data_IF_265377074722
#
_entry.id   IF_265377074722
#
_cell.length_a   1.000
_cell.length_b   1.000
_cell.length_c   1.000
_cell.angle_alpha   90.00
_cell.angle_beta   90.00
_cell.angle_gamma   90.00
#
_symmetry.space_group_name_H-M   'P 1'
#
loop_
_entity.id
_entity.type
_entity.pdbx_description
1 polymer ?
#
# COMPACT_ATOMS: atom_id res chain seq x y z
N UNK A 1 -118.34 -1.41 11.78
CA UNK A 1 -118.08 -0.62 12.49
C UNK A 1 -116.60 -0.73 12.12
N UNK A 2 -116.12 0.10 11.88
CA UNK A 2 -114.49 0.76 11.54
C UNK A 2 -113.83 0.91 13.21
N UNK A 3 -112.60 0.28 12.79
CA UNK A 3 -111.12 -0.01 13.56
C UNK A 3 -109.83 -0.37 12.59
N UNK A 4 -109.40 0.94 12.38
CA UNK A 4 -108.06 0.53 12.10
C UNK A 4 -107.22 0.36 13.24
N UNK A 5 -105.97 -0.37 13.11
CA UNK A 5 -104.42 0.33 13.86
C UNK A 5 -103.45 -1.08 13.38
N UNK A 6 -102.37 -0.27 12.18
CA UNK A 6 -100.83 -1.13 12.63
C UNK A 6 -100.48 -0.57 13.72
N UNK A 7 -99.15 -1.42 14.32
CA UNK A 7 -98.50 -2.07 13.87
C UNK A 7 -97.99 -3.33 14.77
N UNK A 8 -98.02 -4.44 13.95
CA UNK A 8 -96.77 -5.44 14.53
C UNK A 8 -95.51 -4.78 14.03
N UNK A 9 -95.09 -4.56 13.28
CA UNK A 9 -93.95 -4.35 12.47
C UNK A 9 -92.83 -3.24 13.41
N UNK A 10 -93.43 -2.88 14.05
CA UNK A 10 -92.69 -1.78 15.32
C UNK A 10 -92.04 -2.86 16.55
N UNK A 11 -92.94 -3.95 17.05
CA UNK A 11 -92.26 -4.89 18.34
C UNK A 11 -91.77 -5.91 17.53
N UNK A 12 -91.39 -6.42 16.35
CA UNK A 12 -90.20 -7.12 15.57
C UNK A 12 -88.87 -6.49 15.28
N UNK A 13 -89.11 -5.31 15.23
CA UNK A 13 -87.78 -4.10 14.84
C UNK A 13 -87.32 -4.36 16.42
N UNK A 14 -88.22 -3.55 17.52
CA UNK A 14 -87.67 -3.35 19.25
C UNK A 14 -87.07 -4.50 19.35
N UNK A 15 -87.23 -6.26 18.98
CA UNK A 15 -86.66 -7.55 19.60
C UNK A 15 -85.58 -7.49 19.00
N UNK A 16 -85.35 -7.40 17.68
CA UNK A 16 -83.92 -7.50 16.44
C UNK A 16 -82.98 -5.90 17.16
N UNK A 17 -83.34 -4.98 17.50
CA UNK A 17 -82.84 -4.12 17.91
C UNK A 17 -81.76 -4.65 19.79
N UNK A 18 -82.79 -5.07 20.50
CA UNK A 18 -82.52 -5.32 21.81
C UNK A 18 -81.09 -6.31 21.27
N UNK A 19 -81.31 -7.41 20.63
CA UNK A 19 -80.53 -8.73 19.75
C UNK A 19 -78.81 -7.88 19.95
N UNK A 20 -79.34 -7.26 18.68
CA UNK A 20 -78.12 -6.57 18.18
C UNK A 20 -77.40 -5.65 19.45
N UNK A 21 -77.98 -4.77 20.21
CA UNK A 21 -77.63 -3.98 21.53
C UNK A 21 -76.49 -5.57 22.06
N UNK A 22 -77.34 -6.08 22.65
CA UNK A 22 -76.83 -7.55 23.22
C UNK A 22 -75.53 -8.10 22.63
N UNK A 23 -75.22 -8.34 21.77
CA UNK A 23 -74.68 -8.43 20.93
C UNK A 23 -73.25 -7.53 20.56
N UNK A 24 -73.65 -6.15 20.48
CA UNK A 24 -72.88 -5.20 20.74
C UNK A 24 -72.15 -4.97 21.87
N UNK A 25 -72.67 -4.78 23.27
CA UNK A 25 -72.27 -4.91 24.46
C UNK A 25 -71.50 -6.05 24.92
N UNK A 26 -71.64 -7.45 24.69
CA UNK A 26 -71.04 -7.99 24.86
C UNK A 26 -69.53 -8.34 23.89
N UNK A 27 -69.76 -8.17 22.64
CA UNK A 27 -68.58 -7.77 22.02
C UNK A 27 -67.58 -6.73 22.63
N UNK A 28 -67.87 -5.72 22.91
CA UNK A 28 -67.20 -4.77 23.86
C UNK A 28 -66.87 -5.00 24.87
N UNK A 29 -67.37 -5.69 25.55
CA UNK A 29 -67.08 -6.27 26.59
C UNK A 29 -65.76 -7.26 26.55
N UNK A 30 -65.86 -7.91 26.03
CA UNK A 30 -64.73 -8.97 25.47
C UNK A 30 -63.46 -8.02 24.95
N UNK A 31 -64.14 -7.13 23.87
CA UNK A 31 -62.79 -6.65 23.92
C UNK A 31 -62.50 -5.60 24.59
N UNK A 32 -63.03 -5.04 25.56
CA UNK A 32 -62.50 -4.24 26.85
C UNK A 32 -61.71 -5.02 27.79
N UNK A 33 -62.48 -6.78 28.04
CA UNK A 33 -61.43 -6.88 29.02
C UNK A 33 -59.82 -7.77 27.94
N UNK A 34 -60.20 -8.57 26.74
CA UNK A 34 -58.87 -8.82 26.65
C UNK A 34 -57.73 -7.33 26.83
N UNK A 35 -57.99 -6.27 25.98
CA UNK A 35 -57.45 -4.93 26.05
C UNK A 35 -56.45 -4.86 27.43
N UNK A 36 -57.54 -5.04 28.67
CA UNK A 36 -57.35 -4.47 30.07
C UNK A 36 -56.47 -5.93 30.40
N UNK A 37 -56.15 -6.86 30.17
CA UNK A 37 -55.27 -8.53 30.44
C UNK A 37 -54.06 -7.84 29.35
N UNK A 38 -54.23 -7.21 28.04
CA UNK A 38 -53.01 -7.08 27.14
C UNK A 38 -52.35 -6.07 28.37
N UNK A 39 -52.84 -4.87 28.45
CA UNK A 39 -52.21 -3.57 29.49
C UNK A 39 -51.63 -4.44 30.63
N UNK A 40 -52.31 -5.32 31.59
CA UNK A 40 -51.81 -5.76 32.17
C UNK A 40 -50.83 -7.12 32.39
N UNK A 41 -50.26 -7.06 31.49
CA UNK A 41 -49.45 -7.81 30.82
C UNK A 41 -49.42 -9.85 30.59
N UNK A 42 -50.88 -9.59 31.08
CA UNK A 42 -51.18 -10.97 31.43
C UNK A 42 -51.65 -11.98 29.91
N UNK A 43 -51.63 -11.10 28.89
CA UNK A 43 -51.97 -11.53 28.06
C UNK A 43 -50.84 -10.63 27.26
N UNK A 44 -49.64 -11.90 26.74
CA UNK A 44 -48.46 -11.00 26.14
C UNK A 44 -48.55 -12.00 24.18
N UNK A 45 -49.26 -10.82 23.17
CA UNK A 45 -49.12 -11.44 22.45
C UNK A 45 -47.92 -10.93 21.57
N UNK A 46 -47.15 -12.44 21.87
CA UNK A 46 -45.25 -12.44 21.24
C UNK A 46 -45.46 -12.33 19.39
N UNK A 47 -44.92 -11.62 18.81
CA UNK A 47 -45.10 -11.77 17.61
C UNK A 47 -44.24 -13.40 17.14
N UNK A 48 -44.83 -14.15 16.66
CA UNK A 48 -43.72 -15.43 16.12
C UNK A 48 -42.66 -14.92 15.20
N UNK A 49 -40.98 -14.71 16.39
CA UNK A 49 -39.97 -14.49 15.83
C UNK A 49 -39.81 -15.05 14.78
N UNK A 50 -39.84 -14.63 13.62
CA UNK A 50 -39.63 -15.16 12.46
C UNK A 50 -38.31 -15.27 12.47
N UNK A 51 -36.83 -16.49 12.65
CA UNK A 51 -35.82 -16.44 12.19
C UNK A 51 -35.89 -16.72 10.68
N UNK A 52 -34.75 -16.42 10.54
CA UNK A 52 -33.97 -16.48 8.76
C UNK A 52 -33.47 -18.15 8.93
N UNK A 53 -34.11 -18.86 8.28
CA UNK A 53 -33.64 -20.40 8.26
C UNK A 53 -32.76 -20.90 7.17
N UNK A 54 -32.54 -19.15 6.27
CA UNK A 54 -31.96 -19.68 5.18
C UNK A 54 -30.25 -20.26 5.14
N UNK A 55 -30.07 -21.01 4.21
CA UNK A 55 -28.47 -21.46 4.01
C UNK A 55 -27.56 -20.45 4.26
N UNK A 56 -27.68 -19.39 3.83
CA UNK A 56 -26.71 -18.20 3.95
C UNK A 56 -26.58 -17.32 5.17
N UNK A 57 -28.13 -17.22 5.99
CA UNK A 57 -28.48 -16.97 7.49
C UNK A 57 -27.99 -17.78 7.98
N UNK A 58 -28.02 -19.10 8.33
CA UNK A 58 -27.11 -20.28 8.95
C UNK A 58 -25.88 -19.96 9.24
N UNK A 59 -25.00 -20.02 7.93
CA UNK A 59 -23.93 -19.42 7.65
C UNK A 59 -23.47 -18.66 8.27
N UNK A 60 -23.76 -17.42 8.07
CA UNK A 60 -23.55 -16.01 8.84
C UNK A 60 -23.50 -16.18 10.23
N UNK A 61 -24.64 -16.34 10.51
CA UNK A 61 -24.78 -16.63 12.01
C UNK A 61 -23.94 -17.71 12.48
N UNK A 62 -23.74 -18.84 12.08
CA UNK A 62 -22.66 -19.90 12.63
C UNK A 62 -21.20 -19.31 12.36
N UNK A 63 -20.52 -18.18 11.41
CA UNK A 63 -19.85 -17.98 11.20
C UNK A 63 -19.43 -16.36 12.11
N UNK A 64 -20.68 -15.93 12.90
CA UNK A 64 -20.65 -15.08 13.47
C UNK A 64 -20.08 -15.58 15.17
N UNK A 65 -21.27 -16.77 15.40
CA UNK A 65 -20.61 -17.30 16.85
C UNK A 65 -19.49 -17.68 17.03
N UNK A 66 -18.94 -18.54 15.90
CA UNK A 66 -17.26 -18.57 15.94
C UNK A 66 -16.53 -17.81 16.41
N UNK A 67 -16.40 -16.28 16.33
CA UNK A 67 -15.66 -15.43 16.34
C UNK A 67 -15.99 -14.92 17.83
N UNK A 68 -17.20 -14.69 18.20
CA UNK A 68 -17.49 -14.28 19.46
C UNK A 68 -17.42 -14.98 20.78
N UNK A 69 -17.20 -13.87 21.73
CA UNK A 69 -16.19 -14.30 23.15
C UNK A 69 -17.49 -14.18 24.16
N UNK A 70 -18.47 -15.01 24.21
CA UNK A 70 -19.56 -14.67 25.26
C UNK A 70 -19.38 -14.00 26.74
N UNK A 71 -18.03 -14.72 27.03
CA UNK A 71 -17.62 -14.54 28.54
C UNK A 71 -17.41 -13.44 28.37
N UNK A 72 -17.38 -12.29 27.65
CA UNK A 72 -16.75 -11.04 27.51
C UNK A 72 -18.27 -9.59 27.38
N UNK A 73 -18.06 -8.94 28.66
CA UNK A 73 -19.41 -7.85 28.58
C UNK A 73 -18.66 -6.94 27.37
N UNK A 74 -20.16 -7.16 26.41
CA UNK A 74 -19.68 -6.15 24.85
C UNK A 74 -19.50 -4.62 25.52
N UNK A 75 -20.06 -4.47 26.41
CA UNK A 75 -20.23 -2.65 27.12
C UNK A 75 -18.85 -2.76 27.75
N UNK A 76 -18.10 -3.28 28.12
CA UNK A 76 -16.77 -3.25 28.83
C UNK A 76 -15.87 -3.56 27.85
N UNK A 77 -15.69 -4.08 26.71
CA UNK A 77 -14.65 -4.54 25.72
C UNK A 77 -15.43 -5.33 24.68
N UNK A 78 -16.11 -4.35 23.43
CA UNK A 78 -16.47 -5.09 22.28
C UNK A 78 -15.46 -6.01 21.53
N UNK A 79 -14.65 -5.47 21.40
CA UNK A 79 -13.52 -5.98 20.15
C UNK A 79 -13.43 -7.45 20.51
N UNK A 80 -12.84 -7.72 21.93
CA UNK A 80 -12.95 -8.82 22.62
C UNK A 80 -14.28 -9.76 22.59
N UNK A 81 -14.94 -9.07 22.71
CA UNK A 81 -16.65 -9.65 22.98
C UNK A 81 -16.34 -10.36 21.31
N UNK A 82 -16.81 -9.36 20.48
CA UNK A 82 -16.42 -9.75 19.05
C UNK A 82 -15.74 -11.16 18.25
N UNK A 83 -14.14 -11.01 18.69
CA UNK A 83 -13.20 -11.15 18.31
C UNK A 83 -12.29 -12.24 19.00
N UNK A 84 -12.19 -12.56 20.43
CA UNK A 84 -11.19 -13.31 21.14
C UNK A 84 -11.78 -14.56 20.54
N UNK A 85 -12.80 -14.96 19.88
CA UNK A 85 -13.11 -16.27 19.15
C UNK A 85 -12.63 -16.56 18.03
N UNK A 86 -12.46 -15.56 17.06
CA UNK A 86 -11.38 -15.29 16.08
C UNK A 86 -9.80 -15.52 16.55
N UNK A 87 -9.48 -14.94 17.43
CA UNK A 87 -8.26 -14.54 17.19
C UNK A 87 -7.59 -15.98 18.29
N UNK A 88 -8.55 -16.72 18.91
CA UNK A 88 -7.60 -17.75 19.47
C UNK A 88 -7.52 -18.98 18.37
N UNK A 89 -8.45 -18.98 17.63
CA UNK A 89 -8.36 -19.98 16.30
C UNK A 89 -7.12 -19.54 15.52
N UNK A 90 -7.03 -18.15 15.43
CA UNK A 90 -6.10 -17.99 13.78
C UNK A 90 -4.46 -17.13 14.44
N UNK A 91 -4.01 -18.04 15.08
CA UNK A 91 -2.62 -17.98 15.41
C UNK A 91 -2.02 -17.04 13.87
N UNK A 92 -0.82 -16.02 14.02
CA UNK A 92 -0.57 -15.37 13.17
C UNK A 92 0.89 -16.57 12.87
N UNK A 93 0.77 -16.52 11.48
CA UNK A 93 1.27 -17.48 10.39
C UNK A 93 2.78 -16.62 10.77
N UNK A 94 4.02 -18.21 10.62
CA UNK A 94 5.45 -17.53 10.98
C UNK A 94 5.37 -16.77 9.53
N UNK A 95 5.19 -16.60 8.24
CA UNK A 95 5.13 -16.28 6.93
C UNK A 95 4.26 -14.75 6.99
N UNK A 96 4.18 -14.01 7.98
CA UNK A 96 3.13 -13.04 8.27
C UNK A 96 3.51 -11.85 9.69
N UNK A 97 3.93 -10.76 9.53
CA UNK A 97 3.49 -10.30 11.05
C UNK A 97 2.21 -9.68 11.35
N UNK A 98 1.54 -9.86 10.57
CA UNK A 98 -0.10 -9.56 10.88
C UNK A 98 -0.86 -10.30 10.72
N UNK A 99 -1.71 -10.85 10.95
CA UNK A 99 -3.21 -12.12 10.71
C UNK A 99 -4.36 -11.46 11.24
N UNK A 100 -5.34 -11.27 10.26
CA UNK A 100 -6.70 -10.88 10.52
C UNK A 100 -7.64 -10.62 8.93
N UNK A 101 -8.89 -10.18 9.05
CA UNK A 101 -9.58 -10.63 7.85
C UNK A 101 -8.73 -10.27 6.43
N UNK A 102 -8.18 -9.06 6.45
CA UNK A 102 -7.34 -8.65 5.08
C UNK A 102 -6.92 -9.26 4.78
N UNK A 103 -5.49 -9.49 5.32
CA UNK A 103 -4.48 -10.71 4.80
C UNK A 103 -4.81 -12.14 4.64
N UNK A 104 -6.28 -12.49 5.46
CA UNK A 104 -7.23 -13.79 4.92
C UNK A 104 -7.67 -13.03 3.93
N UNK A 105 -8.36 -12.83 2.88
CA UNK A 105 -8.76 -12.36 1.91
C UNK A 105 -8.05 -12.43 1.32
N UNK A 106 -7.22 -11.81 1.30
CA UNK A 106 -5.55 -11.57 0.17
C UNK A 106 -5.45 -12.52 -0.42
N UNK A 107 -4.95 -13.83 0.60
CA UNK A 107 -4.69 -15.16 0.56
C UNK A 107 -5.53 -15.65 -0.28
N UNK A 108 -7.07 -15.63 -0.03
CA UNK A 108 -7.76 -16.65 -0.76
C UNK A 108 -7.86 -15.81 -2.29
N UNK A 109 -7.66 -14.64 -2.14
CA UNK A 109 -7.65 -13.71 -3.72
C UNK A 109 -6.87 -14.51 -4.52
N UNK A 110 -5.74 -14.81 -3.58
CA UNK A 110 -4.18 -14.54 -4.57
C UNK A 110 -4.10 -16.16 -4.88
N UNK A 111 -4.70 -16.97 -4.13
CA UNK A 111 -5.08 -19.21 -4.50
C UNK A 111 -6.18 -18.74 -5.88
N UNK A 112 -6.54 -17.82 -5.71
CA UNK A 112 -7.71 -17.72 -7.27
C UNK A 112 -6.91 -17.38 -8.00
N UNK A 113 -6.29 -16.36 -7.70
CA UNK A 113 -5.28 -15.79 -8.90
C UNK A 113 -4.13 -16.85 -9.34
N UNK A 114 -3.30 -17.40 -8.41
CA UNK A 114 -2.55 -18.15 -8.93
C UNK A 114 -3.05 -19.47 -9.67
N UNK A 115 -4.17 -20.35 -9.50
CA UNK A 115 -4.87 -20.91 -10.20
C UNK A 115 -5.55 -20.73 -11.63
N UNK A 116 -5.53 -19.35 -11.54
CA UNK A 116 -5.97 -18.85 -13.03
C UNK A 116 -4.57 -18.56 -13.75
N UNK A 117 -3.39 -17.84 -13.33
CA UNK A 117 -2.11 -17.49 -13.69
C UNK A 117 -1.36 -18.95 -14.16
N UNK A 118 -1.59 -20.06 -13.44
CA UNK A 118 -0.99 -21.68 -13.79
C UNK A 118 -1.65 -22.04 -14.79
N UNK A 119 -2.62 -22.33 -15.10
CA UNK A 119 -3.53 -22.76 -16.39
C UNK A 119 -2.54 -22.33 -18.06
N UNK A 120 -2.22 -23.62 -18.53
CA UNK A 120 -1.48 -22.75 -19.75
C UNK A 120 -2.00 -21.62 -20.75
N UNK A 121 -1.00 -21.35 -21.43
CA UNK A 121 -0.98 -20.05 -22.19
C UNK A 121 -1.66 -20.63 -23.55
N UNK A 122 -3.18 -19.87 -23.88
CA UNK A 122 -3.93 -20.54 -24.65
C UNK A 122 -3.87 -19.31 -25.93
N UNK A 123 -3.11 -18.85 -27.26
CA UNK A 123 -2.72 -18.05 -28.03
C UNK A 123 -4.49 -17.75 -28.50
N UNK A 124 -4.83 -18.85 -28.53
CA UNK A 124 -6.99 -18.77 -29.09
C UNK A 124 -7.49 -18.12 -28.06
N UNK A 125 -7.73 -18.22 -26.95
CA UNK A 125 -8.86 -17.96 -26.18
C UNK A 125 -7.91 -16.83 -25.38
N UNK A 126 -6.89 -16.70 -24.54
CA UNK A 126 -6.55 -15.73 -23.87
C UNK A 126 -6.05 -14.48 -24.41
N UNK A 127 -6.48 -13.35 -24.22
CA UNK A 127 -6.05 -11.92 -25.06
C UNK A 127 -4.38 -11.92 -24.65
N UNK A 128 -3.84 -10.80 -25.63
CA UNK A 128 -2.39 -10.70 -24.95
C UNK A 128 -1.67 -10.48 -24.09
N UNK A 129 -2.53 -9.05 -22.92
CA UNK A 129 -2.49 -9.00 -21.99
C UNK A 129 -2.65 -9.96 -21.08
N UNK A 130 -3.53 -10.92 -20.77
CA UNK A 130 -4.05 -12.41 -20.14
C UNK A 130 -2.49 -13.13 -20.55
N UNK A 131 -1.45 -13.46 -21.81
CA UNK A 131 -0.93 -13.97 -21.94
C UNK A 131 0.91 -13.63 -21.85
N UNK A 132 0.81 -12.65 -21.55
CA UNK A 132 1.72 -11.56 -21.21
C UNK A 132 1.75 -11.97 -19.64
N UNK A 133 0.54 -11.61 -18.86
CA UNK A 133 0.46 -12.02 -17.35
C UNK A 133 1.06 -13.46 -16.54
N UNK A 134 0.34 -14.53 -17.26
CA UNK A 134 1.00 -15.54 -17.13
C UNK A 134 2.30 -16.01 -17.54
N UNK A 135 3.09 -15.70 -18.46
CA UNK A 135 4.49 -15.74 -18.89
C UNK A 135 5.33 -15.33 -17.64
N UNK A 136 4.66 -13.85 -17.46
CA UNK A 136 5.34 -13.02 -16.35
C UNK A 136 5.36 -13.97 -14.89
N UNK A 137 4.26 -14.25 -14.76
CA UNK A 137 4.19 -15.41 -13.52
C UNK A 137 4.89 -16.50 -13.68
N UNK A 138 5.19 -17.46 -14.66
CA UNK A 138 5.75 -18.58 -15.18
C UNK A 138 7.32 -18.03 -14.86
N UNK A 139 7.59 -16.74 -15.64
CA UNK A 139 9.02 -16.62 -15.21
C UNK A 139 9.66 -15.81 -13.92
N UNK A 140 8.43 -15.82 -12.92
CA UNK A 140 8.68 -15.56 -11.43
C UNK A 140 9.27 -16.86 -10.83
N UNK A 141 8.16 -17.50 -11.18
CA UNK A 141 7.91 -18.95 -10.34
C UNK A 141 8.85 -20.27 -11.01
N UNK A 142 9.70 -19.48 -12.08
CA UNK A 142 10.49 -20.30 -12.20
C UNK A 142 12.38 -21.00 -11.51
N UNK A 143 12.04 -20.70 -10.51
CA UNK A 143 13.30 -20.61 -9.39
C UNK A 143 14.47 -21.03 -9.86
N UNK A 144 14.43 -22.30 -9.97
CA UNK A 144 15.86 -23.16 -11.14
C UNK A 144 16.39 -21.90 -11.95
N UNK A 145 15.64 -21.36 -13.06
CA UNK A 145 16.46 -20.21 -13.53
C UNK A 145 16.97 -19.15 -12.72
N UNK A 146 16.21 -18.71 -11.83
CA UNK A 146 16.22 -17.47 -11.37
C UNK A 146 17.50 -18.14 -10.64
N UNK A 147 18.13 -19.07 -9.59
CA UNK A 147 19.14 -19.88 -8.82
C UNK A 147 20.36 -19.80 -9.87
N UNK A 148 20.29 -20.30 -11.00
CA UNK A 148 21.42 -20.33 -12.48
C UNK A 148 21.64 -18.93 -12.59
N UNK A 149 20.68 -18.37 -13.00
CA UNK A 149 21.01 -16.68 -13.66
C UNK A 149 21.80 -15.99 -11.94
N UNK A 150 21.49 -15.99 -11.13
CA UNK A 150 22.17 -15.40 -9.90
C UNK A 150 22.47 -14.21 -9.71
N UNK A 151 23.67 -13.86 -9.53
CA UNK A 151 23.78 -12.27 -10.13
C UNK A 151 24.26 -12.23 -11.43
N UNK A 152 24.43 -12.57 -12.43
CA UNK A 152 24.88 -12.69 -13.19
C UNK A 152 23.71 -11.45 -14.26
N UNK A 153 22.74 -11.34 -14.06
CA UNK A 153 21.58 -10.36 -14.94
C UNK A 153 22.25 -8.73 -14.40
N UNK A 154 22.17 -9.08 -12.35
CA UNK A 154 22.65 -7.75 -11.94
C UNK A 154 24.01 -7.05 -11.98
N UNK A 155 24.67 -7.98 -11.99
CA UNK A 155 26.39 -7.45 -12.75
C UNK A 155 26.33 -7.42 -14.14
N UNK A 156 25.41 -7.59 -14.95
CA UNK A 156 25.26 -7.20 -16.44
C UNK A 156 25.13 -5.69 -16.44
N UNK A 157 24.27 -4.87 -15.74
CA UNK A 157 23.50 -3.63 -15.35
C UNK A 157 24.57 -3.01 -14.87
N UNK A 158 24.68 -3.67 -13.85
CA UNK A 158 26.79 -2.97 -13.12
C UNK A 158 28.09 -2.65 -14.23
N UNK A 159 28.14 -3.27 -14.69
CA UNK A 159 29.06 -3.04 -15.91
C UNK A 159 28.93 -1.89 -16.55
N UNK A 160 27.64 -1.50 -16.81
CA UNK A 160 27.48 -0.30 -18.25
C UNK A 160 27.73 1.01 -17.06
N UNK A 161 27.99 2.06 -17.60
CA UNK A 161 28.06 3.21 -17.20
C UNK A 161 26.15 3.86 -17.23
N UNK A 162 25.91 4.57 -16.07
CA UNK A 162 26.18 5.17 -14.92
C UNK A 162 26.44 4.25 -13.65
N UNK A 163 25.75 2.60 -13.51
CA UNK A 163 25.68 1.86 -12.56
C UNK A 163 27.14 0.85 -11.90
N UNK A 164 27.94 1.37 -12.65
CA UNK A 164 29.61 0.72 -11.87
C UNK A 164 29.50 1.57 -10.39
N UNK A 165 29.36 -0.02 -9.87
CA UNK A 165 29.81 0.47 -8.49
C UNK A 165 30.94 0.30 -8.10
N UNK A 166 30.93 1.51 -7.28
CA UNK A 166 32.94 1.75 -6.63
C UNK A 166 32.94 0.41 -5.75
N UNK A 167 32.14 0.05 -5.24
CA UNK A 167 32.71 -0.92 -3.99
C UNK A 167 33.04 -2.24 -4.61
N UNK A 168 32.56 -2.59 -5.94
CA UNK A 168 32.96 -3.70 -7.01
C UNK A 168 34.62 -3.85 -7.24
N UNK A 169 35.11 -3.04 -7.18
CA UNK A 169 36.46 -2.65 -8.16
C UNK A 169 37.19 -3.84 -8.33
N UNK A 170 37.57 -3.93 -9.55
CA UNK A 170 38.34 -5.32 -9.92
C UNK A 170 37.70 -6.16 -10.22
N UNK A 171 36.92 -6.76 -9.61
CA UNK A 171 35.59 -7.82 -9.80
C UNK A 171 34.82 -7.92 -10.61
N UNK A 172 34.60 -7.22 -11.77
CA UNK A 172 33.82 -6.72 -12.84
C UNK A 172 34.20 -6.71 -14.27
N UNK A 173 35.51 -6.95 -14.00
CA UNK A 173 36.72 -6.47 -15.11
C UNK A 173 37.08 -5.30 -15.46
N UNK A 174 38.04 -4.73 -16.46
CA UNK A 174 38.62 -3.59 -16.44
C UNK A 174 37.39 -2.43 -17.09
N UNK A 175 36.44 -3.19 -17.75
CA UNK A 175 34.93 -2.60 -18.38
C UNK A 175 34.12 -2.11 -17.56
N UNK A 176 34.28 -2.81 -15.72
CA UNK A 176 33.57 -2.47 -14.93
C UNK A 176 34.06 -1.40 -14.05
N UNK A 177 35.11 -1.00 -13.88
CA UNK A 177 35.90 0.21 -13.13
C UNK A 177 34.91 1.32 -13.57
N UNK A 178 34.63 2.05 -12.21
CA UNK A 178 34.10 3.21 -11.76
C UNK A 178 35.35 4.07 -12.14
N UNK A 179 35.08 5.27 -12.71
CA UNK A 179 35.40 6.82 -12.94
C UNK A 179 34.94 7.57 -12.57
N UNK A 180 35.52 8.44 -11.38
CA UNK A 180 34.95 9.57 -11.08
C UNK A 180 35.00 10.79 -11.99
N UNK A 181 35.80 11.00 -13.22
CA UNK A 181 35.66 11.76 -13.56
C UNK A 181 34.31 12.29 -14.62
N UNK A 182 34.38 10.54 -14.80
CA UNK A 182 32.98 10.16 -15.74
C UNK A 182 32.06 10.21 -15.04
N UNK A 183 31.61 10.25 -13.78
CA UNK A 183 30.49 10.05 -12.95
C UNK A 183 29.18 11.41 -12.86
N UNK A 184 28.40 11.62 -13.82
CA UNK A 184 27.69 12.63 -13.75
C UNK A 184 26.34 12.31 -12.77
N UNK A 185 26.03 12.83 -11.87
CA UNK A 185 24.93 12.43 -10.87
C UNK A 185 23.43 12.84 -11.44
N UNK A 186 23.44 13.87 -12.56
CA UNK A 186 22.26 13.91 -13.11
C UNK A 186 21.36 13.15 -14.16
N UNK A 187 22.95 12.25 -15.10
CA UNK A 187 22.64 10.72 -15.57
C UNK A 187 22.31 9.71 -15.15
N UNK A 188 23.01 9.68 -13.55
CA UNK A 188 22.96 8.08 -13.37
C UNK A 188 21.44 8.61 -12.35
N UNK A 189 20.95 10.02 -11.80
CA UNK A 189 19.34 10.08 -11.63
C UNK A 189 18.04 10.16 -12.53
N UNK A 190 18.64 10.41 -13.87
CA UNK A 190 17.60 10.00 -14.97
C UNK A 190 17.70 8.70 -15.54
N UNK A 191 18.63 8.41 -15.53
CA UNK A 191 18.44 6.35 -15.83
C UNK A 191 18.45 5.95 -14.67
N UNK A 192 18.13 5.96 -13.52
CA UNK A 192 17.83 5.56 -12.65
C UNK A 192 15.97 5.87 -12.70
N UNK A 193 15.78 6.51 -12.49
CA UNK A 193 14.27 7.31 -13.13
C UNK A 193 13.46 6.59 -13.95
N UNK A 194 14.05 6.92 -15.18
CA UNK A 194 13.54 6.78 -16.33
C UNK A 194 13.30 5.56 -16.73
N UNK A 195 14.26 4.64 -16.98
CA UNK A 195 14.66 3.73 -17.51
C UNK A 195 14.36 2.46 -16.52
N UNK A 196 14.77 2.45 -14.97
CA UNK A 196 14.01 1.31 -14.05
C UNK A 196 13.52 1.65 -12.74
N UNK A 197 12.73 2.89 -13.52
CA UNK A 197 11.42 3.19 -12.32
C UNK A 197 12.25 3.73 -10.93
N UNK A 198 13.22 3.89 -10.88
CA UNK A 198 13.51 3.74 -9.20
C UNK A 198 13.83 5.30 -9.04
N UNK A 199 13.66 6.19 -7.73
CA UNK A 199 13.60 7.11 -7.56
C UNK A 199 14.62 7.23 -6.29
N UNK A 200 15.22 7.92 -6.36
CA UNK A 200 17.04 8.44 -5.72
C UNK A 200 16.86 9.86 -5.31
N UNK A 201 16.87 10.20 -4.01
CA UNK A 201 16.76 11.79 -4.08
C UNK A 201 15.58 12.13 -4.36
N UNK A 202 15.56 12.68 -6.03
CA UNK A 202 13.95 13.33 -6.14
C UNK A 202 13.05 11.94 -6.98
N UNK A 203 12.16 12.24 -5.84
CA UNK A 203 11.10 11.42 -6.84
C UNK A 203 10.33 12.39 -8.02
N UNK A 204 10.21 12.02 -9.39
CA UNK A 204 9.58 12.84 -10.41
C UNK A 204 8.28 11.79 -10.74
N UNK A 205 7.08 12.24 -10.93
CA UNK A 205 6.25 11.74 -11.39
C UNK A 205 5.02 12.69 -12.34
N UNK A 206 3.84 12.10 -12.70
CA UNK A 206 2.92 12.65 -13.37
C UNK A 206 1.76 12.67 -12.49
N UNK A 207 0.72 13.13 -12.16
CA UNK A 207 0.02 13.13 -11.55
C UNK A 207 -0.87 14.81 -12.19
N UNK A 208 -2.92 14.43 -11.31
CA UNK A 208 -3.40 15.30 -11.18
C UNK A 208 -2.74 16.70 -10.80
N UNK A 209 -2.95 17.70 -11.10
CA UNK A 209 -2.59 19.47 -10.64
C UNK A 209 -3.55 19.25 -9.56
N UNK A 210 -3.10 19.88 -7.79
CA UNK A 210 -3.90 19.90 -6.54
C UNK A 210 -4.90 20.27 -7.05
N UNK A 211 -4.66 21.77 -7.97
CA UNK A 211 -5.81 22.92 -7.86
C UNK A 211 -6.85 22.91 -8.97
N UNK A 212 -6.15 21.44 -10.03
CA UNK A 212 -6.70 22.05 -11.73
C UNK A 212 -6.94 20.11 -11.49
N UNK A 213 -8.12 19.33 -10.96
CA UNK A 213 -8.31 17.70 -11.12
C UNK A 213 -7.99 17.38 -12.54
N UNK A 214 -8.51 18.40 -13.72
CA UNK A 214 -8.63 18.11 -14.74
C UNK A 214 -7.09 17.91 -15.82
N UNK A 215 -6.60 18.40 -14.98
CA UNK A 215 -4.86 18.70 -16.13
C UNK A 215 -3.66 17.20 -14.75
N UNK A 216 -2.90 17.05 -15.88
CA UNK A 216 -1.92 16.36 -15.29
C UNK A 216 -0.70 17.43 -15.29
N UNK A 217 0.34 17.28 -14.50
CA UNK A 217 1.02 18.20 -14.29
C UNK A 217 2.24 17.58 -13.38
N UNK A 218 3.80 17.38 -14.03
CA UNK A 218 5.05 17.47 -13.45
C UNK A 218 5.05 17.50 -11.92
N UNK A 219 5.42 16.55 -11.00
CA UNK A 219 5.30 16.99 -9.51
C UNK A 219 7.04 16.13 -8.98
N UNK A 220 7.13 16.74 -8.42
CA UNK A 220 9.40 16.49 -7.85
C UNK A 220 8.87 16.92 -5.88
N UNK A 221 9.25 15.31 -5.40
CA UNK A 221 9.02 15.31 -4.12
C UNK A 221 10.60 14.49 -3.70
N UNK A 222 10.57 13.96 -2.09
CA UNK A 222 11.13 13.64 -1.56
C UNK A 222 11.50 12.45 -1.95
N UNK A 223 12.40 11.46 -2.53
CA UNK A 223 12.60 9.84 -2.77
C UNK A 223 12.23 9.43 -0.87
N UNK A 224 12.11 8.34 -1.47
CA UNK A 224 12.34 6.95 -0.03
C UNK A 224 13.69 6.88 0.50
N UNK A 225 13.87 6.31 1.78
CA UNK A 225 14.83 6.11 2.05
C UNK A 225 15.09 4.62 1.95
N UNK A 226 15.88 3.77 2.38
CA UNK A 226 16.28 1.96 2.61
C UNK A 226 15.52 1.66 3.75
N UNK A 227 15.66 2.13 4.81
CA UNK A 227 15.00 1.79 6.05
C UNK A 227 13.37 2.56 5.64
N UNK A 228 12.46 1.74 6.56
CA UNK A 228 10.89 2.35 6.24
C UNK A 228 10.86 3.73 6.87
N UNK A 229 10.88 3.71 8.38
CA UNK A 229 10.79 5.00 9.06
C UNK A 229 12.01 6.20 8.89
N UNK A 230 11.84 7.25 8.90
CA UNK A 230 12.95 8.34 8.87
C UNK A 230 13.27 8.79 10.54
N UNK A 231 12.68 8.22 11.88
CA UNK A 231 13.37 8.02 13.29
C UNK A 231 14.12 6.69 13.73
N UNK A 232 13.69 5.83 12.55
CA UNK A 232 15.17 4.66 12.68
C UNK A 232 16.34 5.18 12.44
N UNK A 233 16.54 6.34 11.60
CA UNK A 233 17.87 6.63 11.14
C UNK A 233 17.89 8.09 12.57
N UNK A 234 17.14 8.55 13.04
CA UNK A 234 17.74 10.07 13.90
C UNK A 234 17.77 9.60 15.19
N UNK A 235 16.36 8.68 15.51
CA UNK A 235 16.36 8.14 17.12
C UNK A 235 17.63 7.98 17.67
N UNK A 236 17.97 8.15 19.67
CA UNK A 236 19.01 7.74 19.87
C UNK A 236 18.34 6.09 20.97
N UNK A 237 17.55 5.77 20.44
CA UNK A 237 17.06 4.51 21.15
C UNK A 237 17.88 2.86 20.62
N UNK A 238 17.25 2.31 21.56
CA UNK A 238 18.32 0.98 21.30
C UNK A 238 17.31 0.26 19.91
N UNK A 239 16.32 0.20 19.60
CA UNK A 239 15.62 -0.27 18.78
C UNK A 239 16.06 0.51 17.37
N UNK A 240 16.38 1.84 17.19
CA UNK A 240 16.96 2.31 16.31
C UNK A 240 18.33 2.16 16.03
N UNK A 241 19.33 1.78 17.02
CA UNK A 241 20.42 1.76 16.76
C UNK A 241 20.39 0.01 16.37
N UNK A 242 19.93 -1.18 17.13
CA UNK A 242 19.99 -1.77 16.11
C UNK A 242 19.46 -2.08 14.84
N UNK A 243 18.20 -1.17 14.54
CA UNK A 243 18.09 -1.01 12.96
C UNK A 243 19.39 -0.89 12.11
N UNK A 244 20.22 0.32 12.47
CA UNK A 244 20.57 1.11 11.48
C UNK A 244 22.07 0.12 11.24
N UNK A 245 22.55 -0.52 12.66
CA UNK A 245 23.57 -1.96 12.60
C UNK A 245 22.92 -2.95 11.80
N UNK A 246 21.89 -3.40 11.88
CA UNK A 246 21.43 -4.28 11.39
C UNK A 246 21.48 -3.90 9.33
N UNK A 247 21.12 -2.92 9.24
CA UNK A 247 21.06 -2.22 8.04
C UNK A 247 22.40 -2.21 7.43
N UNK A 248 23.20 -1.81 7.52
CA UNK A 248 24.74 -1.61 7.65
C UNK A 248 25.30 -2.70 7.26
N UNK A 249 25.28 -3.82 8.33
CA UNK A 249 25.57 -5.03 7.95
C UNK A 249 24.98 -5.82 6.62
N UNK A 250 23.56 -5.76 6.65
CA UNK A 250 22.68 -6.11 5.53
C UNK A 250 23.53 -5.44 4.40
N UNK A 251 23.48 -3.85 4.03
CA UNK A 251 24.31 -3.70 2.85
C UNK A 251 26.08 -3.74 2.39
N UNK A 252 26.86 -4.48 3.64
CA UNK A 252 28.20 -4.69 3.61
C UNK A 252 27.53 -6.25 2.92
N UNK A 253 26.83 -7.26 3.61
CA UNK A 253 26.80 -8.65 3.01
C UNK A 253 26.31 -8.44 1.91
N UNK A 254 25.35 -7.86 1.24
CA UNK A 254 24.74 -7.89 -0.38
C UNK A 254 25.97 -7.27 -1.16
N UNK A 255 26.63 -6.32 -0.65
CA UNK A 255 27.72 -6.01 -1.79
C UNK A 255 28.96 -7.16 -1.85
N UNK A 256 28.97 -8.01 -0.28
CA UNK A 256 30.58 -8.94 -0.42
C UNK A 256 29.65 -10.38 -1.27
N UNK A 257 28.16 -10.59 -1.02
CA UNK A 257 27.65 -11.58 -2.29
C UNK A 257 28.06 -10.79 -3.54
N UNK A 258 27.71 -9.87 -3.84
CA UNK A 258 27.92 -9.37 -5.51
C UNK A 258 29.45 -8.92 -6.13
N UNK A 259 30.12 -9.37 -5.09
CA UNK A 259 31.85 -9.81 -4.71
C UNK A 259 32.70 -8.75 -4.64
N UNK A 260 31.86 -7.79 -3.65
CA UNK A 260 33.22 -6.81 -2.93
C UNK A 260 33.88 -7.83 -1.69
N UNK A 261 35.37 -6.68 -1.89
CA UNK A 261 35.67 -6.70 -0.61
C UNK A 261 35.30 -6.39 0.49
N UNK A 262 34.96 -7.42 1.72
CA UNK A 262 34.44 -7.49 2.89
C UNK A 262 35.25 -5.73 3.71
N UNK A 263 36.07 -5.44 3.55
CA UNK A 263 36.65 -4.32 4.32
C UNK A 263 36.26 -3.31 3.51
N UNK A 264 36.69 -3.52 2.41
CA UNK A 264 35.95 -2.06 1.35
C UNK A 264 34.71 -2.05 1.85
N UNK A 265 34.31 -2.76 1.21
CA UNK A 265 32.35 -2.79 1.91
C UNK A 265 31.98 -2.52 2.69
N UNK A 266 32.55 -2.72 3.94
CA UNK A 266 32.64 -1.74 5.21
C UNK A 266 32.64 -1.00 5.30
N UNK A 267 33.27 0.05 5.03
CA UNK A 267 34.07 1.53 4.76
C UNK A 267 33.01 2.17 3.74
N UNK A 268 33.15 1.23 2.51
CA UNK A 268 32.40 2.11 1.78
C UNK A 268 30.81 2.49 2.26
N UNK A 269 30.35 1.57 2.93
CA UNK A 269 28.83 0.89 3.03
C UNK A 269 28.36 2.14 4.31
N UNK A 270 29.48 2.00 5.44
CA UNK A 270 30.00 3.21 6.53
C UNK A 270 29.42 4.41 5.69
N UNK A 271 30.21 4.84 4.96
CA UNK A 271 29.57 6.23 4.18
C UNK A 271 28.74 6.66 3.75
N UNK A 272 27.78 5.75 2.79
CA UNK A 272 26.82 5.73 1.99
C UNK A 272 25.38 5.61 3.53
N UNK A 273 25.89 4.58 4.53
CA UNK A 273 24.18 5.14 5.67
C UNK A 273 24.83 6.49 5.99
N UNK A 274 25.51 6.94 6.49
CA UNK A 274 26.23 8.41 7.06
C UNK A 274 25.48 9.26 5.80
N UNK A 275 25.72 9.17 4.57
CA UNK A 275 24.79 9.95 3.55
C UNK A 275 23.54 9.96 3.72
N UNK A 276 22.86 8.74 4.15
CA UNK A 276 21.29 8.56 4.53
C UNK A 276 20.90 8.93 5.07
N UNK A 277 21.73 8.96 6.53
CA UNK A 277 21.63 9.61 7.66
C UNK A 277 21.27 11.16 7.66
N UNK A 278 22.20 11.95 6.69
CA UNK A 278 22.07 13.19 6.69
C UNK A 278 20.85 13.68 5.79
N UNK A 279 20.39 13.07 4.66
CA UNK A 279 19.27 13.05 4.05
C UNK A 279 18.02 13.15 4.50
N UNK A 280 17.81 11.61 5.85
CA UNK A 280 16.84 11.59 6.92
C UNK A 280 16.96 13.14 7.62
N UNK A 281 17.48 13.63 8.03
CA UNK A 281 17.56 14.89 8.81
C UNK A 281 16.81 15.71 8.06
N UNK A 282 16.93 16.07 7.00
CA UNK A 282 16.36 17.13 5.99
C UNK A 282 14.97 17.14 5.57
N UNK A 283 14.75 14.96 5.54
CA UNK A 283 13.40 15.02 4.88
C UNK A 283 12.22 15.58 5.78
N UNK A 284 11.32 16.06 5.09
CA UNK A 284 10.00 16.42 5.64
C UNK A 284 9.63 15.06 6.18
N UNK A 285 8.58 15.21 7.82
CA UNK A 285 8.13 14.01 8.03
C UNK A 285 6.58 13.85 7.19
N UNK A 286 6.03 12.59 7.61
CA UNK A 286 4.79 12.18 7.06
C UNK A 286 3.78 13.67 7.60
N UNK A 287 3.64 13.70 8.74
CA UNK A 287 2.98 14.90 9.36
C UNK A 287 2.57 15.87 9.09
N UNK A 288 3.69 16.32 8.43
CA UNK A 288 3.83 17.84 7.93
C UNK A 288 3.53 17.82 6.54
N UNK A 289 2.86 16.92 6.21
CA UNK A 289 3.11 16.88 4.47
C UNK A 289 1.71 16.95 4.39
N UNK A 290 1.06 18.13 4.35
CA UNK A 290 -0.90 18.65 4.40
C UNK A 290 -0.79 18.98 2.32
N UNK A 291 -1.73 19.27 1.72
CA UNK A 291 -1.68 19.51 0.05
C UNK A 291 -1.66 20.55 0.27
N UNK A 292 -2.09 21.87 1.09
CA UNK A 292 -1.66 23.46 0.89
C UNK A 292 -0.20 23.61 0.96
N UNK A 293 0.87 23.15 1.63
CA UNK A 293 2.10 23.13 2.08
C UNK A 293 2.95 22.32 0.85
N UNK A 294 1.98 20.98 0.30
CA UNK A 294 3.36 20.77 -0.72
C UNK A 294 2.79 21.17 -2.18
N UNK A 295 1.92 22.04 -2.26
CA UNK A 295 1.51 23.19 -3.13
C UNK A 295 2.09 24.26 -3.79
N UNK A 296 3.65 23.94 -3.99
CA UNK A 296 4.58 25.42 -4.46
C UNK A 296 4.85 25.07 -6.25
N UNK A 297 3.55 25.70 -6.94
CA UNK A 297 3.81 25.95 -8.51
C UNK A 297 4.67 26.53 -8.67
N UNK A 298 5.49 26.36 -9.67
CA UNK A 298 6.79 27.47 -10.17
C UNK A 298 7.31 26.50 -11.44
N UNK A 299 7.93 27.62 -12.91
CA UNK A 299 8.29 27.04 -13.74
C UNK A 299 9.72 26.35 -13.49
N UNK A 300 9.99 25.89 -14.55
CA UNK A 300 11.72 24.74 -14.54
C UNK A 300 12.35 26.09 -14.19
N UNK A 301 12.53 26.78 -14.88
CA UNK A 301 13.32 28.59 -14.80
C UNK A 301 13.37 28.80 -13.41
N UNK A 302 12.47 29.15 -12.81
CA UNK A 302 12.03 29.43 -11.29
C UNK A 302 12.66 28.33 -10.28
N UNK A 303 12.24 27.15 -10.44
CA UNK A 303 13.53 26.27 -9.92
C UNK A 303 14.41 26.15 -10.04
N UNK A 304 15.29 26.55 -11.02
CA UNK A 304 16.87 26.31 -11.70
C UNK A 304 17.55 27.44 -10.91
N UNK A 305 16.43 28.96 -11.11
CA UNK A 305 17.13 29.94 -10.54
C UNK A 305 17.28 29.83 -8.39
N UNK A 306 15.88 28.70 -8.04
CA UNK A 306 16.06 28.81 -6.59
C UNK A 306 17.21 27.62 -6.55
N UNK A 307 17.57 26.58 -7.04
CA UNK A 307 18.70 25.92 -7.16
C UNK A 307 19.30 25.37 -8.28
N UNK A 308 20.77 26.27 -8.11
CA UNK A 308 21.21 26.35 -9.76
C UNK A 308 22.54 25.43 -9.71
N UNK A 309 22.26 24.58 -8.49
CA UNK A 309 23.72 23.39 -8.36
C UNK A 309 22.93 21.72 -8.97
N UNK A 310 21.88 22.21 -9.79
CA UNK A 310 21.29 20.95 -10.08
C UNK A 310 20.88 21.27 -11.58
N UNK A 311 21.13 20.53 -12.90
CA UNK A 311 20.56 20.86 -14.13
C UNK A 311 19.20 19.99 -14.06
N UNK A 312 18.07 20.61 -13.69
CA UNK A 312 16.42 20.08 -13.25
C UNK A 312 15.84 20.17 -15.14
N UNK A 313 16.34 20.80 -15.78
CA UNK A 313 15.50 20.63 -17.22
C UNK A 313 16.28 19.65 -18.08
N UNK A 314 17.75 19.42 -17.67
CA UNK A 314 18.40 18.14 -18.20
C UNK A 314 17.97 16.85 -17.70
N UNK A 315 17.82 16.90 -16.46
CA UNK A 315 17.28 16.04 -15.63
C UNK A 315 15.85 15.23 -16.50
N UNK A 316 14.47 16.18 -16.13
CA UNK A 316 13.70 16.10 -16.67
C UNK A 316 13.60 15.67 -18.07
N UNK A 317 13.84 16.53 -18.79
CA UNK A 317 13.97 15.84 -20.01
C UNK A 317 14.52 14.17 -20.61
N UNK A 318 15.79 14.22 -20.04
CA UNK A 318 16.59 12.91 -20.19
C UNK A 318 15.65 11.55 -19.32
N UNK A 319 15.00 11.75 -18.09
CA UNK A 319 13.88 10.83 -17.69
C UNK A 319 12.15 10.80 -18.55
N UNK A 320 12.13 12.08 -19.30
CA UNK A 320 10.99 11.60 -20.29
C UNK A 320 11.64 10.92 -21.45
N UNK A 321 10.78 9.42 -21.70
CA UNK A 321 11.11 8.79 -23.16
C UNK A 321 11.03 9.66 -24.42
N UNK A 322 11.43 10.58 -25.06
CA UNK A 322 10.69 11.49 -25.82
C UNK A 322 10.76 10.89 -27.54
N UNK A 323 11.12 9.20 -27.28
CA UNK A 323 10.89 7.75 -28.42
C UNK A 323 9.71 7.93 -28.20
N UNK A 324 8.85 7.50 -26.91
CA UNK A 324 8.04 7.10 -26.95
C UNK A 324 6.90 7.91 -27.46
N UNK A 325 6.89 9.26 -26.62
CA UNK A 325 5.97 10.62 -27.04
C UNK A 325 6.95 11.62 -27.54
N UNK A 326 7.11 11.97 -28.66
CA UNK A 326 7.37 12.45 -29.75
C UNK A 326 7.31 14.37 -29.55
N UNK A 327 5.47 13.93 -29.24
CA UNK A 327 4.84 15.48 -28.30
C UNK A 327 5.90 16.31 -27.69
N UNK A 328 6.22 15.20 -26.29
CA UNK A 328 6.67 15.93 -25.32
C UNK A 328 8.25 16.11 -25.52
N UNK A 329 9.21 16.75 -26.52
CA UNK A 329 10.35 17.07 -27.12
C UNK A 329 10.36 18.83 -26.67
N UNK A 330 9.18 19.33 -26.68
CA UNK A 330 9.45 20.42 -26.28
C UNK A 330 9.01 20.94 -24.92
N UNK A 331 9.59 20.13 -23.69
CA UNK A 331 9.46 20.66 -22.45
C UNK A 331 10.96 21.37 -22.21
N UNK A 332 9.91 23.05 -21.76
CA UNK A 332 11.30 24.20 -22.26
C UNK A 332 11.12 24.69 -20.65
N UNK A 333 12.24 25.74 -20.30
CA UNK A 333 12.43 26.39 -19.17
C UNK A 333 11.05 27.15 -18.82
N UNK A 334 10.07 27.33 -19.48
CA UNK A 334 8.75 27.60 -18.74
C UNK A 334 7.86 26.41 -18.62
N UNK A 335 8.14 25.10 -18.79
CA UNK A 335 6.86 24.43 -18.26
C UNK A 335 6.63 24.77 -16.68
N UNK A 336 5.72 23.83 -16.46
CA UNK A 336 4.98 24.41 -15.05
C UNK A 336 5.70 23.15 -14.13
N UNK A 337 5.96 23.02 -13.15
CA UNK A 337 5.71 21.98 -12.15
C UNK A 337 5.49 21.88 -10.99
N UNK A 338 5.10 21.18 -9.95
CA UNK A 338 4.61 21.65 -8.68
C UNK A 338 6.07 20.62 -7.72
N UNK A 339 6.68 21.46 -6.88
CA UNK A 339 7.77 20.79 -5.78
C UNK A 339 6.82 21.10 -4.69
N UNK A 340 6.78 20.10 -4.32
CA UNK A 340 6.49 19.37 -3.15
C UNK A 340 7.06 19.87 -1.50
N UNK A 341 8.20 19.54 -1.84
CA UNK A 341 9.47 20.13 -1.09
C UNK A 341 10.70 20.84 -1.29
N UNK A 342 10.35 22.00 -1.23
CA UNK A 342 11.14 22.88 -2.17
C UNK A 342 11.99 23.27 -0.86
N UNK A 343 12.21 23.09 0.49
CA UNK A 343 13.54 23.14 1.37
C UNK A 343 14.20 21.93 1.36
N UNK A 344 13.63 20.99 1.10
CA UNK A 344 14.37 19.85 1.42
C UNK A 344 15.33 19.83 0.08
N UNK A 345 14.79 19.93 -1.30
CA UNK A 345 15.77 20.19 -2.26
C UNK A 345 17.06 21.22 -1.93
N UNK A 346 16.55 22.29 -1.86
CA UNK A 346 17.56 23.35 -1.31
C UNK A 346 18.88 22.39 -0.10
N UNK A 347 18.28 21.94 0.73
CA UNK A 347 19.23 21.13 1.54
C UNK A 347 19.76 20.13 0.71
N UNK A 348 19.24 19.34 0.58
CA UNK A 348 19.68 18.03 -0.55
C UNK A 348 21.07 18.59 -1.41
N UNK A 349 21.02 19.54 -2.02
CA UNK A 349 21.65 19.79 -3.48
C UNK A 349 23.24 20.64 -2.37
N UNK A 350 22.95 20.82 -1.63
CA UNK A 350 23.95 21.19 -0.46
C UNK A 350 24.93 20.26 0.37
N UNK A 351 24.02 19.43 0.68
CA UNK A 351 24.82 18.28 1.29
C UNK A 351 25.19 17.16 0.11
N UNK A 352 24.56 16.61 -1.12
CA UNK A 352 25.04 16.47 -2.29
C UNK A 352 26.85 17.00 -2.85
N UNK A 353 26.80 18.58 -3.11
CA UNK A 353 27.69 19.23 -3.59
C UNK A 353 29.29 18.97 -2.50
N UNK A 354 28.66 18.63 -1.36
CA UNK A 354 29.69 18.82 -0.46
C UNK A 354 30.33 17.12 -0.48
N UNK A 355 29.29 16.14 -0.30
CA UNK A 355 29.68 14.30 -0.59
C UNK A 355 30.84 14.43 -1.71
N UNK A 356 31.56 13.00 -1.15
CA UNK A 356 32.35 12.77 -2.10
C UNK A 356 31.77 11.68 -3.30
N UNK A 357 32.13 12.33 -4.32
CA UNK A 357 31.49 11.84 -5.60
C UNK A 357 31.84 9.98 -5.64
N UNK A 358 32.27 9.09 -5.18
CA UNK A 358 32.74 7.99 -4.61
C UNK A 358 31.16 7.53 -3.95
N UNK A 359 31.47 8.50 -2.80
CA UNK A 359 30.12 7.96 -1.71
C UNK A 359 28.40 7.96 -2.34
N UNK A 360 28.77 8.91 -3.31
CA UNK A 360 27.44 9.24 -4.01
C UNK A 360 27.21 7.94 -4.92
N UNK A 361 28.02 7.80 -6.08
CA UNK A 361 27.98 7.05 -6.73
C UNK A 361 27.31 5.40 -5.95
N UNK A 362 28.07 4.78 -4.96
CA UNK A 362 27.76 3.91 -4.17
C UNK A 362 26.28 3.84 -3.24
N UNK A 363 25.84 5.21 -3.31
CA UNK A 363 24.51 5.22 -2.81
C UNK A 363 23.43 5.46 -3.97
N UNK A 364 23.77 5.89 -4.97
CA UNK A 364 23.11 5.57 -6.19
C UNK A 364 22.75 3.98 -6.82
N UNK A 365 23.70 3.12 -6.96
CA UNK A 365 23.81 2.05 -7.52
C UNK A 365 23.38 1.24 -5.86
N UNK A 366 23.35 1.04 -4.71
CA UNK A 366 23.14 0.96 -3.77
C UNK A 366 21.60 0.86 -3.89
N UNK A 367 21.05 1.86 -4.24
CA UNK A 367 19.33 2.21 -4.24
C UNK A 367 19.07 1.27 -5.27
N UNK A 368 19.67 1.15 -6.30
CA UNK A 368 19.33 0.23 -7.45
C UNK A 368 19.45 -1.19 -7.25
N UNK A 369 20.34 -2.04 -6.24
CA UNK A 369 20.79 -3.17 -6.12
C UNK A 369 19.75 -3.14 -5.52
N UNK A 370 19.41 -2.64 -3.97
CA UNK A 370 18.22 -2.72 -3.26
C UNK A 370 16.97 -3.21 -3.64
N UNK A 371 16.33 -2.16 -4.40
CA UNK A 371 15.06 -2.51 -5.19
C UNK A 371 15.17 -3.71 -5.96
N UNK A 372 16.36 -4.27 -6.47
CA UNK A 372 16.47 -5.33 -7.59
C UNK A 372 16.76 -7.03 -7.00
N UNK A 373 16.86 -7.04 -5.32
CA UNK A 373 17.32 -8.07 -4.57
C UNK A 373 16.19 -9.31 -4.58
N UNK A 374 14.99 -8.90 -4.04
CA UNK A 374 13.85 -9.95 -4.27
C UNK A 374 14.06 -10.45 -6.00
N UNK A 375 14.33 -9.97 -7.06
CA UNK A 375 14.52 -10.82 -8.38
C UNK A 375 15.80 -11.66 -8.71
N UNK A 376 16.62 -11.39 -7.58
CA UNK A 376 17.95 -12.26 -7.54
C UNK A 376 17.90 -13.58 -6.54
N UNK A 377 18.50 -14.62 -6.65
CA UNK A 377 18.59 -16.27 -6.12
C UNK A 377 18.63 -16.18 -4.22
N UNK A 378 17.50 -16.97 -4.01
CA UNK A 378 17.66 -17.04 -2.56
C UNK A 378 18.46 -16.82 -1.42
N UNK A 379 19.57 -16.41 -1.47
CA UNK A 379 20.78 -16.32 -0.49
C UNK A 379 20.38 -14.29 -0.80
N UNK A 380 19.88 -13.73 -1.14
CA UNK A 380 20.09 -12.51 -1.50
C UNK A 380 18.31 -12.24 -0.81
N UNK A 381 17.36 -13.11 -0.81
CA UNK A 381 16.06 -12.70 -0.24
C UNK A 381 16.32 -13.16 1.35
N UNK A 382 16.87 -14.40 1.43
CA UNK A 382 17.38 -14.84 3.05
C UNK A 382 18.00 -13.61 3.64
N UNK A 383 19.58 -13.25 2.83
CA UNK A 383 19.73 -12.03 3.80
C UNK A 383 19.30 -10.84 3.83
N UNK A 384 18.61 -10.75 3.12
CA UNK A 384 17.28 -9.52 3.47
C UNK A 384 16.25 -9.62 4.87
N UNK A 385 15.67 -11.15 4.59
CA UNK A 385 14.96 -11.45 5.41
C UNK A 385 15.66 -11.57 6.93
N UNK A 386 16.73 -11.80 7.19
CA UNK A 386 17.48 -11.73 8.36
C UNK A 386 17.51 -10.83 9.15
N UNK A 387 17.90 -9.34 7.63
CA UNK A 387 17.57 -7.77 8.17
C UNK A 387 16.40 -7.65 8.44
N UNK A 388 15.05 -7.87 8.28
CA UNK A 388 13.99 -7.68 7.72
C UNK A 388 13.14 -8.29 9.61
N UNK A 389 13.99 -9.53 10.17
CA UNK A 389 13.60 -9.88 11.30
C UNK A 389 14.35 -9.42 12.79
N UNK A 390 15.12 -8.24 12.41
CA UNK A 390 15.42 -7.12 13.50
C UNK A 390 14.53 -6.49 13.64
#
# INVERSE_FOLDING_TARGET
>A
MEGETVPEARRAASKATRIALGIFVSGTLVLGTVLFLVSQGLIKFHPKQQYCLTSECIEAAAGILSKINQSVDPCENFYRFACDGWIYNHPIPEDMSNYGVYPWLRHNVDLKLKALLEKPISKRRDSEAVQKAKTLYTSCMNENKIEKADVKPLLSILRHSPFRWPVLESNIGPEGLWSERKFSLVQALATLRGQYSNSVFIRLYVAADDKISNRYILKLDQASLSLASREDYLENTTEAKSYRDAFLQFMVDTAVLLGANASRAESDMKSVLKLEVKIAEIMIPYENRTIEVMYNKMNISELSAMIPQFDWLGYIKKVIDTRLYPELKDIGPSENVIVRVPQYFKDLFRILENERKKTLANYLVWRMVYSRLFNLSRRFQYRWLEFSRV
#
